data_IF_774072824961
#
_entry.id   IF_774072824961
#
_cell.length_a   1.000
_cell.length_b   1.000
_cell.length_c   1.000
_cell.angle_alpha   90.00
_cell.angle_beta   90.00
_cell.angle_gamma   90.00
#
_symmetry.space_group_name_H-M   'P 1'
#
loop_
_entity.id
_entity.type
_entity.pdbx_description
1 polymer ?
#
# COMPACT_ATOMS: atom_id res chain seq x y z
N UNK A 1 -21.71 -23.67 -71.71
CA UNK A 1 -22.00 -22.53 -71.21
C UNK A 1 -21.77 -22.41 -69.56
N UNK A 2 -21.04 -21.39 -69.29
CA UNK A 2 -20.48 -21.20 -67.94
C UNK A 2 -21.51 -20.16 -67.08
N UNK A 3 -21.80 -20.79 -65.44
CA UNK A 3 -22.51 -20.41 -64.60
C UNK A 3 -21.47 -19.75 -63.98
N UNK A 4 -21.53 -18.74 -63.91
CA UNK A 4 -21.05 -17.84 -62.68
C UNK A 4 -21.65 -17.65 -61.37
N UNK A 5 -20.71 -18.70 -60.38
CA UNK A 5 -21.17 -18.39 -58.76
C UNK A 5 -21.04 -16.96 -58.00
N UNK A 6 -22.22 -16.25 -57.55
CA UNK A 6 -22.10 -15.17 -56.85
C UNK A 6 -21.73 -14.99 -55.75
N UNK A 7 -20.52 -15.58 -55.29
CA UNK A 7 -19.92 -15.65 -53.39
C UNK A 7 -20.30 -14.55 -53.01
N UNK A 8 -21.47 -14.36 -51.98
CA UNK A 8 -21.35 -13.09 -51.21
C UNK A 8 -20.71 -13.13 -49.71
N UNK A 9 -20.02 -12.35 -49.46
CA UNK A 9 -18.80 -11.95 -48.55
C UNK A 9 -19.49 -11.57 -47.32
N UNK A 10 -20.57 -12.31 -46.42
CA UNK A 10 -20.79 -11.44 -45.17
C UNK A 10 -19.50 -10.98 -44.59
N UNK A 11 -19.15 -9.95 -44.59
CA UNK A 11 -18.23 -9.31 -43.73
C UNK A 11 -18.89 -9.17 -42.12
N UNK A 12 -18.37 -10.13 -41.27
CA UNK A 12 -18.45 -9.93 -40.06
C UNK A 12 -18.07 -8.97 -39.11
N UNK A 13 -18.88 -7.28 -39.20
CA UNK A 13 -17.96 -6.17 -38.82
C UNK A 13 -18.35 -6.86 -36.57
N UNK A 14 -16.93 -7.06 -36.60
CA UNK A 14 -17.08 -7.54 -34.84
C UNK A 14 -17.06 -5.94 -34.70
N UNK A 15 -17.87 -5.48 -34.18
CA UNK A 15 -17.83 -4.28 -33.29
C UNK A 15 -16.92 -4.56 -31.85
N UNK A 16 -15.70 -3.64 -32.17
CA UNK A 16 -14.43 -3.92 -31.18
C UNK A 16 -15.12 -2.97 -30.29
N UNK A 17 -15.47 -3.61 -28.99
CA UNK A 17 -15.58 -2.90 -27.71
C UNK A 17 -14.21 -1.90 -27.12
N UNK A 18 -14.99 -0.46 -26.65
CA UNK A 18 -13.97 0.63 -26.81
C UNK A 18 -12.92 -0.52 -25.52
N UNK A 19 -11.94 -0.18 -25.63
CA UNK A 19 -10.63 -0.39 -25.28
C UNK A 19 -10.77 0.48 -24.08
N UNK A 20 -10.82 -0.05 -22.64
CA UNK A 20 -10.76 0.71 -21.60
C UNK A 20 -9.41 1.84 -21.61
N UNK A 21 -9.65 3.31 -21.29
CA UNK A 21 -8.40 3.52 -21.45
C UNK A 21 -7.50 3.81 -20.68
N UNK A 22 -6.62 3.61 -21.04
CA UNK A 22 -5.59 3.64 -19.87
C UNK A 22 -5.05 5.28 -19.38
N UNK A 23 -5.55 5.39 -18.57
CA UNK A 23 -4.90 6.82 -17.46
C UNK A 23 -3.62 6.69 -17.29
N UNK A 24 -2.74 7.62 -17.77
CA UNK A 24 -1.60 8.35 -17.48
C UNK A 24 -1.60 8.72 -16.05
N UNK A 25 -0.13 7.63 -15.46
CA UNK A 25 -0.36 8.83 -13.92
C UNK A 25 1.28 8.57 -14.06
N UNK A 26 1.98 9.33 -13.10
CA UNK A 26 3.14 9.41 -13.15
C UNK A 26 2.92 10.03 -10.96
N UNK A 27 3.98 9.02 -10.48
CA UNK A 27 4.64 9.56 -9.25
C UNK A 27 5.27 9.98 -8.72
N UNK A 28 5.87 10.96 -7.51
CA UNK A 28 6.47 11.29 -7.68
C UNK A 28 7.00 11.77 -5.77
N UNK A 29 7.90 10.97 -5.55
CA UNK A 29 9.34 10.48 -5.77
C UNK A 29 8.72 9.48 -6.80
N UNK A 30 9.28 9.08 -7.81
CA UNK A 30 9.22 7.47 -8.69
C UNK A 30 10.41 6.26 -7.82
N UNK A 31 11.08 6.68 -6.83
CA UNK A 31 11.53 5.66 -6.10
C UNK A 31 11.57 6.43 -4.60
N UNK A 32 11.51 5.28 -3.67
CA UNK A 32 11.44 5.75 -2.27
C UNK A 32 12.42 5.39 -2.01
N UNK A 33 13.32 6.00 -1.42
CA UNK A 33 14.77 5.08 -0.49
C UNK A 33 14.46 5.88 1.28
N UNK A 34 14.38 4.53 1.93
CA UNK A 34 14.15 4.61 3.22
C UNK A 34 15.64 4.81 3.93
N UNK A 35 16.32 5.69 4.41
CA UNK A 35 17.61 5.73 5.11
C UNK A 35 17.45 5.58 6.41
N UNK A 36 18.62 6.00 7.50
CA UNK A 36 18.54 6.06 8.76
C UNK A 36 17.58 6.62 9.55
N UNK A 37 17.25 8.06 8.55
CA UNK A 37 16.62 8.98 9.16
C UNK A 37 15.27 9.22 8.24
N UNK A 38 14.81 7.99 7.79
CA UNK A 38 13.65 8.22 7.45
C UNK A 38 12.37 8.41 8.66
N UNK A 39 11.40 9.58 8.20
CA UNK A 39 10.41 9.26 9.01
C UNK A 39 9.05 9.59 8.89
N UNK A 40 8.96 9.15 7.52
CA UNK A 40 7.57 9.25 6.62
C UNK A 40 8.23 10.39 5.69
N UNK A 41 7.30 10.26 4.54
CA UNK A 41 7.84 11.44 3.45
C UNK A 41 6.23 11.50 2.86
N UNK A 42 6.07 12.19 1.80
CA UNK A 42 5.29 12.49 0.76
C UNK A 42 4.96 12.10 -0.79
N UNK A 43 4.23 11.24 -0.93
CA UNK A 43 3.93 10.47 -2.62
C UNK A 43 2.55 11.60 -2.73
N UNK A 44 3.00 12.18 -3.95
CA UNK A 44 2.76 12.78 -5.15
C UNK A 44 2.23 11.77 -6.13
N UNK A 45 0.81 11.96 -6.30
CA UNK A 45 0.25 11.34 -8.01
C UNK A 45 -0.23 12.16 -8.71
N UNK A 46 0.04 12.28 -10.18
CA UNK A 46 -0.40 13.08 -11.10
C UNK A 46 -1.06 12.00 -11.98
N UNK A 47 -1.98 12.59 -12.92
CA UNK A 47 -2.72 11.99 -13.96
C UNK A 47 -4.02 13.03 -15.19
N UNK A 48 -4.35 12.21 -15.64
CA UNK A 48 -5.20 13.14 -16.30
C UNK A 48 -6.25 12.14 -16.53
N UNK A 49 -7.91 12.85 -16.42
CA UNK A 49 -8.67 12.23 -16.09
C UNK A 49 -10.10 13.23 -17.17
N UNK A 50 -10.69 12.67 -17.81
CA UNK A 50 -11.88 13.68 -19.09
C UNK A 50 -12.25 14.03 -17.53
N UNK A 51 -12.94 15.52 -18.51
CA UNK A 51 -13.55 16.32 -17.97
C UNK A 51 -14.75 15.81 -17.27
N UNK A 52 -15.41 16.27 -16.35
CA UNK A 52 -16.42 15.41 -15.41
C UNK A 52 -16.60 14.34 -14.59
N UNK A 53 -15.66 13.51 -15.39
CA UNK A 53 -15.11 11.90 -14.19
C UNK A 53 -15.00 12.46 -13.38
N UNK A 54 -15.00 11.88 -11.95
CA UNK A 54 -15.08 11.64 -10.54
C UNK A 54 -13.70 11.07 -10.69
N UNK A 55 -12.34 11.49 -9.69
CA UNK A 55 -11.43 10.90 -9.47
C UNK A 55 -11.17 9.59 -8.52
N UNK A 56 -10.49 9.00 -7.90
CA UNK A 56 -10.41 7.94 -6.88
C UNK A 56 -8.95 7.97 -7.11
N UNK A 57 -8.34 7.83 -6.32
CA UNK A 57 -6.79 7.29 -6.09
C UNK A 57 -6.33 6.47 -5.14
N UNK A 58 -5.72 5.41 -5.27
CA UNK A 58 -5.52 4.10 -4.31
C UNK A 58 -4.15 4.26 -4.13
N UNK A 59 -3.58 3.72 -2.94
CA UNK A 59 -1.98 3.29 -2.59
C UNK A 59 -1.80 2.09 -2.04
N UNK A 60 -1.41 0.85 -2.20
CA UNK A 60 -0.98 -0.31 -2.23
C UNK A 60 0.52 -0.31 -2.04
N UNK A 61 0.62 -1.16 -0.46
CA UNK A 61 1.34 -1.65 -0.28
C UNK A 61 1.47 -3.44 -0.95
N UNK A 62 2.57 -3.69 -0.14
CA UNK A 62 2.55 -5.66 -0.44
C UNK A 62 1.31 -5.64 0.62
N UNK A 63 1.05 -7.22 -0.16
CA UNK A 63 0.03 -8.04 0.27
C UNK A 63 0.79 -9.08 1.22
N UNK A 64 0.55 -9.04 2.63
CA UNK A 64 1.28 -10.15 3.38
C UNK A 64 -0.18 -10.71 4.39
N UNK A 65 0.60 -12.11 4.83
CA UNK A 65 -0.39 -12.83 6.02
C UNK A 65 0.47 -12.19 7.07
N UNK A 66 -0.63 -11.85 7.61
CA UNK A 66 -0.45 -10.98 9.29
C UNK A 66 -1.25 -11.97 10.41
N UNK A 67 -0.63 -12.48 11.21
CA UNK A 67 -1.72 -12.62 12.57
C UNK A 67 -1.54 -11.52 13.19
N UNK A 68 -3.02 -11.29 13.63
CA UNK A 68 -3.43 -10.27 14.67
C UNK A 68 -3.88 -10.92 15.59
N UNK A 69 -3.63 -10.29 16.39
CA UNK A 69 -3.77 -11.06 18.26
C UNK A 69 -4.69 -9.56 19.35
N UNK A 70 -5.86 -10.28 19.45
CA UNK A 70 -6.41 -9.32 20.38
C UNK A 70 -5.96 -9.62 21.38
N UNK A 71 -5.62 -8.48 22.01
CA UNK A 71 -5.00 -8.49 24.07
C UNK A 71 -6.59 -8.20 24.52
N UNK A 72 -7.00 -8.85 25.52
CA UNK A 72 -7.93 -8.18 26.54
C UNK A 72 -7.67 -8.11 27.75
N UNK A 73 -8.09 -6.74 28.27
CA UNK A 73 -7.83 -6.72 29.83
C UNK A 73 -8.26 -6.94 30.49
N UNK A 74 -7.93 -8.10 31.76
CA UNK A 74 -8.53 -8.78 32.93
C UNK A 74 -7.89 -8.11 34.24
N UNK A 75 -8.08 -6.96 35.04
CA UNK A 75 -7.74 -6.22 35.70
C UNK A 75 -6.50 -5.42 35.19
N UNK A 76 -5.47 -5.70 36.15
CA UNK A 76 -4.12 -4.71 35.71
C UNK A 76 -3.30 -5.77 34.50
N UNK A 77 -3.67 -6.79 34.44
CA UNK A 77 -2.82 -7.83 33.37
C UNK A 77 -3.46 -7.54 32.02
N UNK A 78 -3.25 -7.81 30.69
CA UNK A 78 -3.38 -7.80 29.36
C UNK A 78 -3.39 -9.44 28.94
N UNK A 79 -3.98 -10.05 28.65
CA UNK A 79 -4.11 -11.58 28.30
C UNK A 79 -3.60 -11.29 26.79
N UNK A 80 -2.79 -12.15 26.25
CA UNK A 80 -3.18 -12.82 25.00
C UNK A 80 -4.71 -13.26 24.69
N UNK A 81 -5.67 -12.89 23.85
CA UNK A 81 -6.99 -13.03 23.13
C UNK A 81 -6.69 -13.97 22.10
N UNK A 82 -7.99 -13.83 21.29
CA UNK A 82 -7.99 -14.28 20.34
C UNK A 82 -7.13 -14.11 19.09
N UNK A 83 -6.54 -14.95 17.83
CA UNK A 83 -5.53 -15.00 17.00
C UNK A 83 -6.40 -14.99 15.75
N UNK A 84 -6.62 -13.62 14.98
CA UNK A 84 -7.11 -13.53 13.63
C UNK A 84 -5.56 -13.93 12.56
N UNK A 85 -6.05 -14.85 12.03
CA UNK A 85 -5.29 -14.70 10.56
C UNK A 85 -5.70 -13.72 9.69
N UNK A 86 -4.83 -12.72 8.94
CA UNK A 86 -5.00 -11.67 7.94
C UNK A 86 -4.71 -12.00 7.13
N UNK A 87 -5.28 -12.77 5.87
CA UNK A 87 -4.86 -13.34 4.93
C UNK A 87 -4.23 -12.31 3.78
N UNK A 88 -4.91 -11.44 3.37
CA UNK A 88 -4.69 -10.78 2.80
C UNK A 88 -4.30 -8.86 2.88
N UNK A 89 -3.53 -8.53 4.15
CA UNK A 89 -3.58 -7.55 4.98
C UNK A 89 -2.27 -6.97 3.86
N UNK A 90 -3.13 -5.72 3.61
CA UNK A 90 -2.27 -4.75 2.72
C UNK A 90 -0.70 -3.89 3.47
N UNK A 91 0.37 -3.60 3.39
CA UNK A 91 1.17 -3.33 4.31
C UNK A 91 0.89 -1.51 4.42
N UNK A 92 0.37 -1.26 3.43
CA UNK A 92 -0.26 0.36 3.55
C UNK A 92 -1.30 0.19 2.42
N UNK A 93 -2.41 0.77 2.78
CA UNK A 93 -3.72 1.15 2.05
C UNK A 93 -3.96 2.53 2.25
N UNK A 94 -3.87 3.20 1.32
CA UNK A 94 -3.56 4.66 1.67
C UNK A 94 -5.29 5.14 0.19
N UNK A 95 -6.18 5.74 0.73
CA UNK A 95 -7.24 6.22 -0.40
C UNK A 95 -7.64 7.92 -0.69
N UNK A 96 -7.88 8.41 -1.64
CA UNK A 96 -8.15 9.54 -1.65
C UNK A 96 -9.33 9.44 -3.06
N UNK A 97 -10.41 10.57 -2.50
CA UNK A 97 -11.13 10.26 -3.34
C UNK A 97 -11.55 11.89 -3.73
N UNK A 98 -12.05 12.27 -4.98
CA UNK A 98 -12.43 13.71 -5.01
C UNK A 98 -13.55 14.10 -4.42
N UNK A 99 -14.37 13.26 -4.11
CA UNK A 99 -15.68 14.14 -3.71
C UNK A 99 -16.00 12.20 -2.85
N UNK A 100 -17.32 12.23 -1.78
CA UNK A 100 -17.90 11.19 -1.06
C UNK A 100 -17.64 9.62 -2.28
N UNK A 101 -17.23 8.64 -1.77
CA UNK A 101 -17.07 7.49 -2.66
C UNK A 101 -18.59 6.74 -2.80
N UNK A 102 -18.85 7.08 -2.42
CA UNK A 102 -20.72 6.83 -2.65
C UNK A 102 -21.33 7.47 -3.62
N UNK A 103 -20.58 8.63 -3.93
CA UNK A 103 -21.17 9.42 -5.35
C UNK A 103 -20.55 9.49 -6.04
N UNK A 104 -19.77 8.97 -6.44
CA UNK A 104 -18.80 8.61 -7.54
C UNK A 104 -19.08 6.92 -8.08
N UNK A 105 -19.35 5.44 -6.94
CA UNK A 105 -19.07 4.80 -7.87
C UNK A 105 -20.90 3.96 -7.11
N UNK A 106 -20.67 3.10 -7.80
CA UNK A 106 -22.16 1.74 -7.04
C UNK A 106 -21.66 1.19 -6.05
N UNK A 107 -22.17 0.60 -5.09
CA UNK A 107 -21.14 0.21 -3.55
C UNK A 107 -21.05 -1.18 -4.13
N UNK A 108 -21.62 -1.96 -5.31
CA UNK A 108 -20.60 -3.21 -5.88
C UNK A 108 -19.34 -2.91 -6.84
N UNK A 109 -19.43 -1.60 -7.57
CA UNK A 109 -18.41 -1.20 -8.30
C UNK A 109 -17.22 -0.54 -7.30
N UNK A 110 -17.34 -0.34 -5.97
CA UNK A 110 -16.33 -0.22 -5.06
C UNK A 110 -15.95 -1.25 -4.81
N UNK A 111 -16.51 -2.09 -3.86
CA UNK A 111 -16.33 -3.30 -3.91
C UNK A 111 -15.33 -4.34 -4.38
N UNK A 112 -16.24 -4.44 -5.70
CA UNK A 112 -15.19 -5.05 -6.77
C UNK A 112 -14.20 -4.28 -6.77
N UNK A 113 -13.54 -3.11 -6.83
CA UNK A 113 -12.52 -2.90 -7.11
C UNK A 113 -11.91 -2.45 -5.94
N UNK A 114 -12.07 -3.09 -4.60
CA UNK A 114 -11.70 -3.22 -3.25
C UNK A 114 -11.29 -1.59 -3.09
N UNK A 115 -12.57 -0.71 -3.28
CA UNK A 115 -11.92 0.78 -2.74
C UNK A 115 -13.30 1.15 -1.63
N UNK A 116 -12.40 1.62 -0.80
CA UNK A 116 -13.02 1.78 0.91
C UNK A 116 -12.57 1.11 1.72
N UNK A 117 -12.92 1.33 2.79
CA UNK A 117 -12.75 0.24 4.20
C UNK A 117 -13.63 -0.71 4.21
N UNK A 118 -14.97 -0.86 3.67
CA UNK A 118 -16.14 -1.79 3.62
C UNK A 118 -15.06 -2.74 2.55
N UNK A 119 -14.42 -2.43 1.71
CA UNK A 119 -14.13 -3.90 0.99
C UNK A 119 -13.04 -4.30 1.56
N UNK A 120 -11.96 -3.33 2.10
CA UNK A 120 -10.72 -3.94 2.48
C UNK A 120 -10.99 -4.91 3.82
N UNK A 121 -12.66 -4.50 4.62
CA UNK A 121 -12.87 -5.13 5.70
C UNK A 121 -13.25 -6.86 4.80
N UNK A 122 -13.98 -6.40 4.18
CA UNK A 122 -14.28 -7.95 3.43
C UNK A 122 -12.80 -8.76 2.64
N UNK A 123 -12.24 -7.81 2.34
CA UNK A 123 -11.11 -8.63 1.82
C UNK A 123 -9.93 -9.45 2.74
N UNK A 124 -10.32 -8.96 3.76
CA UNK A 124 -9.45 -9.50 4.98
C UNK A 124 -10.19 -10.55 5.59
N UNK A 125 -11.56 -10.93 5.58
CA UNK A 125 -12.29 -11.57 6.08
C UNK A 125 -13.04 -10.72 7.12
N UNK A 126 -13.06 -9.96 7.64
CA UNK A 126 -13.48 -9.08 8.47
C UNK A 126 -14.78 -8.44 8.30
N UNK A 127 -15.20 -8.70 7.21
CA UNK A 127 -16.80 -8.40 7.50
C UNK A 127 -17.97 -9.41 7.75
N UNK A 128 -19.30 -8.98 8.15
CA UNK A 128 -20.39 -9.47 8.73
C UNK A 128 -19.90 -9.59 10.75
N UNK A 129 -20.02 -10.29 11.24
CA UNK A 129 -20.30 -10.93 12.23
C UNK A 129 -18.76 -10.25 13.12
N UNK A 130 -18.09 -10.02 12.22
CA UNK A 130 -16.14 -9.53 12.57
C UNK A 130 -15.61 -7.93 12.26
N UNK A 131 -16.86 -7.29 11.84
CA UNK A 131 -16.72 -5.75 11.54
C UNK A 131 -16.53 -5.11 13.06
N UNK A 132 -16.21 -6.10 14.04
CA UNK A 132 -16.48 -4.94 15.35
C UNK A 132 -14.02 -5.04 15.76
N UNK A 133 -14.04 -6.43 14.74
CA UNK A 133 -12.50 -6.52 14.71
C UNK A 133 -12.05 -5.54 13.41
N UNK A 134 -12.65 -5.46 12.81
CA UNK A 134 -12.30 -4.40 11.46
C UNK A 134 -12.10 -2.61 11.82
N UNK A 135 -12.78 -2.35 12.69
CA UNK A 135 -12.51 -0.85 13.42
C UNK A 135 -11.79 -1.01 14.19
N UNK A 136 -11.09 -1.77 15.08
CA UNK A 136 -10.51 -1.91 16.17
C UNK A 136 -8.74 -1.97 15.15
N UNK A 137 -8.97 -2.97 14.20
CA UNK A 137 -7.57 -3.13 13.36
C UNK A 137 -7.42 -1.69 12.45
N UNK A 138 -8.24 -1.36 12.03
CA UNK A 138 -8.20 0.22 10.98
C UNK A 138 -8.02 1.30 12.03
N UNK A 139 -8.37 1.41 13.31
CA UNK A 139 -8.31 2.06 13.89
C UNK A 139 -6.44 2.49 14.65
N UNK A 140 -6.05 1.16 14.54
CA UNK A 140 -4.25 1.10 14.94
C UNK A 140 -3.50 1.29 13.72
N UNK A 141 -4.21 0.99 12.79
CA UNK A 141 -3.32 0.60 11.12
C UNK A 141 -3.45 3.00 10.52
N UNK A 142 -4.65 3.23 11.42
CA UNK A 142 -4.77 4.62 10.80
C UNK A 142 -3.64 5.76 12.08
N UNK A 143 -3.27 4.95 13.55
CA UNK A 143 -2.82 5.61 14.32
C UNK A 143 -1.70 5.49 14.17
N UNK A 144 -0.91 4.53 12.75
CA UNK A 144 0.43 3.93 12.67
C UNK A 144 0.59 4.62 10.87
N UNK A 145 -0.08 5.50 10.54
CA UNK A 145 -0.38 5.74 9.13
C UNK A 145 -0.04 4.47 8.03
N UNK A 146 -0.64 3.55 8.42
CA UNK A 146 -1.14 2.23 7.45
C UNK A 146 -2.19 2.53 6.49
N UNK A 147 -3.36 3.35 7.32
CA UNK A 147 -4.51 3.59 6.83
C UNK A 147 -4.69 4.52 6.70
N UNK A 148 -4.81 5.25 5.51
CA UNK A 148 -5.46 6.64 5.33
C UNK A 148 -6.96 6.61 4.39
N UNK A 149 -7.95 6.58 4.37
CA UNK A 149 -9.34 6.19 3.81
C UNK A 149 -9.77 7.97 3.70
N UNK A 150 -9.97 8.08 2.59
CA UNK A 150 -11.02 10.10 2.96
C UNK A 150 -11.23 11.19 1.41
N UNK A 151 -11.92 11.65 2.25
CA UNK A 151 -12.21 12.60 0.76
C UNK A 151 -11.38 13.75 0.91
N UNK A 152 -11.16 13.98 -0.08
CA UNK A 152 -10.27 15.35 -0.50
C UNK A 152 -8.99 14.90 -0.82
N UNK A 153 -8.44 15.74 -0.66
CA UNK A 153 -6.90 15.70 -1.31
C UNK A 153 -6.65 15.47 -2.28
N UNK A 154 -7.35 15.64 -3.46
CA UNK A 154 -7.55 15.54 -5.19
C UNK A 154 -7.75 16.65 -5.33
N UNK A 155 -6.54 17.75 -5.79
CA UNK A 155 -6.41 19.14 -6.94
C UNK A 155 -6.52 18.61 -8.03
N UNK A 156 -7.54 19.70 -8.61
CA UNK A 156 -7.97 19.64 -10.29
C UNK A 156 -7.96 20.80 -10.82
N UNK A 157 -7.13 20.34 -11.75
CA UNK A 157 -7.05 21.65 -12.95
C UNK A 157 -7.31 21.32 -14.34
N UNK A 158 -8.69 21.14 -14.86
CA UNK A 158 -8.91 20.97 -16.10
C UNK A 158 -9.18 19.41 -16.17
N UNK A 159 -8.46 18.85 -17.19
CA UNK A 159 -8.06 17.26 -16.97
C UNK A 159 -7.06 16.76 -16.21
N UNK A 160 -6.44 17.49 -15.76
CA UNK A 160 -5.01 16.92 -14.65
C UNK A 160 -5.42 16.77 -13.59
N UNK A 161 -5.34 15.99 -12.92
CA UNK A 161 -5.22 16.03 -11.07
C UNK A 161 -4.07 15.48 -10.66
N UNK A 162 -3.81 15.94 -9.14
CA UNK A 162 -2.80 15.91 -8.03
C UNK A 162 -3.49 15.55 -6.81
N UNK A 163 -2.90 13.79 -6.41
CA UNK A 163 -3.58 13.71 -5.16
C UNK A 163 -1.99 13.41 -4.36
N UNK A 164 -2.45 13.91 -3.09
CA UNK A 164 -0.80 13.94 -1.89
C UNK A 164 -0.90 12.91 -1.22
N UNK A 165 -0.33 11.93 -0.84
CA UNK A 165 -0.72 10.62 0.24
C UNK A 165 0.79 10.87 1.16
N UNK A 166 0.35 11.16 2.73
CA UNK A 166 1.38 11.14 3.64
C UNK A 166 1.74 9.37 3.97
N UNK A 167 3.07 9.48 3.61
CA UNK A 167 3.68 7.76 3.93
C UNK A 167 4.63 7.40 4.87
N UNK A 168 3.83 6.71 5.63
CA UNK A 168 4.58 5.91 7.29
C UNK A 168 5.65 6.09 7.46
N UNK A 169 6.13 6.25 8.58
CA UNK A 169 7.67 6.30 8.72
C UNK A 169 8.67 4.94 8.91
N UNK A 170 7.51 3.29 8.73
CA UNK A 170 8.02 2.33 8.28
C UNK A 170 7.08 1.94 7.11
N UNK A 171 8.10 1.83 6.22
CA UNK A 171 7.56 1.39 4.58
C UNK A 171 8.61 -0.19 4.87
N UNK A 172 7.98 -1.52 4.39
CA UNK A 172 8.40 -2.78 3.91
C UNK A 172 9.05 -1.94 2.49
N UNK A 173 10.40 -3.00 2.29
CA UNK A 173 11.35 -3.26 1.39
C UNK A 173 10.20 -3.30 0.05
N UNK A 174 9.70 -3.20 -1.30
CA UNK A 174 9.42 -3.49 -1.91
C UNK A 174 8.68 -2.71 -3.22
N UNK A 175 7.52 -2.86 -3.70
CA UNK A 175 6.55 -2.06 -4.62
C UNK A 175 5.44 -1.09 -4.23
N UNK A 176 5.18 -0.19 -3.92
CA UNK A 176 3.99 0.73 -4.10
C UNK A 176 3.35 0.54 -5.22
N UNK A 177 2.09 0.23 -5.25
CA UNK A 177 1.06 -0.24 -6.28
C UNK A 177 0.18 0.99 -6.22
N UNK A 178 0.40 2.05 -7.01
CA UNK A 178 -0.75 3.37 -7.24
C UNK A 178 -2.20 3.00 -8.09
N UNK A 179 -2.98 3.00 -7.77
CA UNK A 179 -3.86 2.82 -8.98
C UNK A 179 -4.75 4.26 -8.77
N UNK A 180 -5.13 4.67 -10.02
CA UNK A 180 -6.07 5.81 -10.51
C UNK A 180 -7.44 5.53 -11.07
N UNK A 181 -8.62 5.73 -10.79
CA UNK A 181 -9.61 5.41 -11.62
C UNK A 181 -10.51 6.21 -11.71
N UNK A 182 -10.96 6.98 -12.93
CA UNK A 182 -11.99 7.50 -13.50
C UNK A 182 -13.64 6.88 -12.99
N UNK A 183 -14.20 7.58 -12.99
CA UNK A 183 -15.75 7.21 -12.28
C UNK A 183 -16.74 8.40 -13.00
N UNK A 184 -17.54 7.65 -13.48
CA UNK A 184 -18.77 7.95 -14.21
C UNK A 184 -19.56 7.19 -14.59
N UNK A 185 -20.85 8.01 -13.94
CA UNK A 185 -22.31 7.39 -13.58
C UNK A 185 -22.24 5.87 -12.46
N UNK A 186 -21.48 6.24 -11.49
CA UNK A 186 -21.16 5.14 -10.61
C UNK A 186 -20.74 4.16 -10.75
N UNK A 187 -20.22 4.10 -12.22
CA UNK A 187 -19.21 3.20 -13.05
C UNK A 187 -17.89 3.56 -12.49
N UNK A 188 -16.80 2.68 -13.01
CA UNK A 188 -14.83 2.92 -13.18
C UNK A 188 -14.84 3.12 -14.70
N UNK A 189 -14.71 3.66 -15.40
CA UNK A 189 -14.46 4.00 -16.83
C UNK A 189 -13.02 3.38 -17.09
N UNK A 190 -12.09 4.69 -16.95
CA UNK A 190 -10.67 4.39 -16.97
C UNK A 190 -9.79 4.42 -15.77
N UNK A 191 -8.65 3.35 -15.92
CA UNK A 191 -7.82 3.05 -14.63
C UNK A 191 -6.74 3.10 -15.55
N UNK A 192 -5.72 3.63 -14.51
CA UNK A 192 -3.84 3.72 -14.27
C UNK A 192 -3.60 3.13 -13.16
N UNK A 193 -1.91 2.35 -13.55
CA UNK A 193 -1.30 2.01 -12.50
C UNK A 193 -0.22 2.08 -12.51
N UNK A 194 0.95 2.31 -11.61
CA UNK A 194 2.02 3.06 -11.62
C UNK A 194 2.73 2.26 -10.31
N UNK A 195 3.64 1.50 -10.43
CA UNK A 195 4.81 1.10 -9.40
C UNK A 195 5.82 1.63 -9.12
N UNK A 196 5.87 2.24 -8.12
CA UNK A 196 6.61 3.24 -6.73
C UNK A 196 7.59 2.27 -5.92
N UNK A 197 8.91 1.68 -6.37
CA UNK A 197 10.09 0.88 -5.80
C UNK A 197 10.19 1.84 -3.88
N UNK A 198 10.40 0.97 -3.05
CA UNK A 198 10.51 1.25 -1.83
C UNK A 198 11.91 0.23 -2.18
N UNK A 199 12.91 0.87 -1.43
CA UNK A 199 14.35 0.90 -1.74
C UNK A 199 15.45 1.29 0.03
N UNK A 200 15.60 0.22 0.89
CA UNK A 200 16.46 0.74 1.69
C UNK A 200 17.43 0.92 1.50
N UNK A 201 18.24 2.15 2.31
CA UNK A 201 19.75 2.99 1.90
C UNK A 201 20.00 2.89 3.44
N UNK A 202 22.01 3.15 3.15
CA UNK A 202 22.37 3.60 3.81
C UNK A 202 23.21 2.13 4.50
N UNK A 203 23.81 2.12 6.14
CA UNK A 203 23.74 0.93 6.67
C UNK A 203 22.94 0.29 7.03
N UNK A 204 21.87 0.06 7.31
CA UNK A 204 20.69 -0.20 7.24
C UNK A 204 20.67 -1.34 5.85
N UNK A 205 20.80 -1.07 4.86
CA UNK A 205 20.64 -1.91 4.06
C UNK A 205 21.52 -2.70 3.80
N UNK A 206 22.77 -2.14 4.26
CA UNK A 206 24.00 -2.76 4.16
C UNK A 206 24.26 -4.14 5.08
N UNK A 207 23.73 -4.02 6.49
CA UNK A 207 23.57 -4.97 7.35
C UNK A 207 22.58 -6.01 7.29
N UNK A 208 21.28 -5.41 6.88
CA UNK A 208 20.29 -6.27 6.39
C UNK A 208 20.80 -7.27 5.02
N UNK A 209 21.61 -6.85 3.65
CA UNK A 209 21.84 -7.63 3.07
C UNK A 209 23.10 -8.18 3.39
N UNK A 210 23.97 -8.06 4.04
CA UNK A 210 24.91 -8.81 4.89
C UNK A 210 24.54 -10.30 5.60
N UNK A 211 23.26 -9.46 6.61
CA UNK A 211 22.58 -10.61 7.43
C UNK A 211 22.27 -11.90 6.32
N UNK A 212 21.25 -11.86 5.19
CA UNK A 212 20.86 -12.67 4.03
C UNK A 212 21.80 -13.33 3.40
N UNK A 213 22.71 -12.47 3.34
CA UNK A 213 23.76 -12.91 2.07
C UNK A 213 25.10 -14.27 2.51
N UNK A 214 25.34 -13.66 4.09
CA UNK A 214 26.34 -14.32 4.74
C UNK A 214 26.33 -13.85 5.92
N UNK A 215 25.32 -14.71 6.71
CA UNK A 215 24.51 -15.13 7.57
C UNK A 215 26.11 -15.24 9.18
N UNK A 216 26.78 -16.03 9.05
CA UNK A 216 28.12 -16.56 9.57
C UNK A 216 29.19 -15.36 9.66
N UNK A 217 29.57 -14.43 8.81
CA UNK A 217 30.33 -13.85 8.61
C UNK A 217 29.30 -12.13 9.37
N UNK A 218 28.11 -12.42 9.20
CA UNK A 218 27.43 -11.28 9.91
C UNK A 218 27.39 -11.24 11.31
N UNK A 219 27.14 -12.22 11.42
CA UNK A 219 27.54 -12.87 13.18
C UNK A 219 28.80 -12.99 13.94
N UNK A 220 29.78 -12.81 12.63
CA UNK A 220 31.09 -13.34 13.33
C UNK A 220 31.70 -11.37 13.61
N UNK A 221 31.19 -10.86 12.66
CA UNK A 221 31.48 -9.70 12.52
C UNK A 221 31.01 -8.81 13.59
N UNK A 222 29.45 -8.90 14.39
CA UNK A 222 28.96 -8.95 15.48
C UNK A 222 29.42 -9.33 16.55
N UNK A 223 30.05 -10.23 16.98
CA UNK A 223 30.33 -10.47 18.02
C UNK A 223 31.65 -10.01 18.14
N UNK A 224 32.57 -9.56 17.41
CA UNK A 224 33.86 -9.01 17.26
C UNK A 224 33.77 -7.47 17.80
N UNK A 225 32.74 -6.96 17.35
CA UNK A 225 32.66 -5.30 17.36
C UNK A 225 32.21 -5.38 18.73
N UNK A 226 31.00 -6.35 19.32
CA UNK A 226 30.70 -6.36 21.09
C UNK A 226 31.39 -6.34 21.88
N UNK A 227 32.54 -7.68 21.38
CA UNK A 227 34.00 -8.29 22.25
C UNK A 227 34.60 -6.52 22.19
N UNK A 228 35.03 -6.04 20.97
CA UNK A 228 36.03 -4.63 20.98
C UNK A 228 35.16 -3.61 22.46
N UNK A 229 33.98 -3.37 22.01
CA UNK A 229 32.83 -2.36 22.73
C UNK A 229 33.34 -2.63 24.33
N UNK A 230 32.65 -4.18 24.34
CA UNK A 230 32.78 -4.76 25.92
C UNK A 230 34.50 -4.31 26.18
N UNK A 231 35.50 -4.56 25.55
CA UNK A 231 36.87 -4.06 26.30
C UNK A 231 37.07 -2.62 26.34
N UNK A 232 36.33 -1.54 25.49
CA UNK A 232 36.61 -0.36 25.73
C UNK A 232 36.11 0.45 27.05
N UNK A 233 34.81 -0.01 26.75
CA UNK A 233 33.79 0.26 28.30
C UNK A 233 34.82 -0.16 29.31
N UNK A 234 35.52 -1.49 29.78
CA UNK A 234 35.92 -2.20 30.56
C UNK A 234 37.63 -1.10 30.64
N UNK A 235 38.00 -0.92 29.91
CA UNK A 235 39.43 -0.36 29.81
C UNK A 235 38.82 1.34 30.40
N UNK A 236 37.94 1.81 29.60
CA UNK A 236 37.50 3.18 30.20
C UNK A 236 36.66 3.41 31.87
N UNK A 237 36.65 2.15 32.23
CA UNK A 237 35.29 2.14 33.51
C UNK A 237 35.97 1.05 33.87
N UNK A 238 37.34 1.80 34.75
CA UNK A 238 38.21 0.49 35.68
C UNK A 238 37.62 0.05 36.71
N UNK A 239 36.68 -0.54 37.29
CA UNK A 239 36.28 -0.99 38.89
C UNK A 239 37.00 -0.73 39.58
N UNK A 240 36.55 0.42 40.13
CA UNK A 240 37.46 0.93 41.38
C UNK A 240 37.09 -0.45 42.32
N UNK A 241 37.73 -0.95 43.20
CA UNK A 241 37.34 -1.84 43.72
C UNK A 241 36.91 -1.24 45.49
N UNK A 242 36.16 -1.33 46.21
CA UNK A 242 35.65 -0.80 47.38
C UNK A 242 36.57 -1.35 48.21
N UNK A 243 37.34 -0.79 49.05
CA UNK A 243 38.47 -1.75 50.03
C UNK A 243 36.92 -1.24 51.46
#
# INVERSE_FOLDING_TARGET
MKAAGLLLLLGTFAAALPARGDLRLEASPAEIREGLGWSGGTLRVRGEARPGDGVVVRVLGEVRKETWVLKRQRGPFWLSGERVLLAGAPEVYLLRAERPLEELLLPEEARGAGLGEGALAEALGLAGDRTYLASELFRQWRASGRLAAGEGGISRQGGHFEAAFALPASLAEGTLRVEAFACREGRIGDRGTVGVPVRREGLAAFLAEAARRRPALYGLGAALLALAVGLLVGVAFPHRRPH
#
